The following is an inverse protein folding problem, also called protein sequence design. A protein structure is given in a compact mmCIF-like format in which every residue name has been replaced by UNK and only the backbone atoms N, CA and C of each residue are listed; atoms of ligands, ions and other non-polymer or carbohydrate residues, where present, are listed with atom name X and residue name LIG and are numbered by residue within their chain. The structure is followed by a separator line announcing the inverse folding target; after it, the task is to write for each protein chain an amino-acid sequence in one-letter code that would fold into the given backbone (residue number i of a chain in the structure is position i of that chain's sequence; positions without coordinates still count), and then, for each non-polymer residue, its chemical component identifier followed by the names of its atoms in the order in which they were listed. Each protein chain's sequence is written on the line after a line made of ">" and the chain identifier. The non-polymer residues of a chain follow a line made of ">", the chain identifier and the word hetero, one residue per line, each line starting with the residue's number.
data_IF_504319152250
#
_entry.id   IF_504319152250
#
_cell.length_a   1.000
_cell.length_b   1.000
_cell.length_c   1.000
_cell.angle_alpha   90.00
_cell.angle_beta   90.00
_cell.angle_gamma   90.00
#
_symmetry.space_group_name_H-M   'P 1'
#
loop_
_entity.id
_entity.type
_entity.pdbx_description
1 polymer ?
#
# COMPACT_ATOMS: atom_id res chain seq x y z
N UNK A 1 4.37 48.30 5.47
CA UNK A 1 4.69 46.86 5.40
C UNK A 1 3.99 46.67 3.57
N UNK A 2 4.29 46.56 2.59
CA UNK A 2 3.97 45.85 1.62
C UNK A 2 3.93 44.14 1.23
N UNK A 3 2.56 44.18 1.59
CA UNK A 3 2.41 42.20 1.30
C UNK A 3 2.48 41.57 0.08
N UNK A 4 3.57 40.78 0.09
CA UNK A 4 4.11 40.51 -1.34
C UNK A 4 3.18 39.33 -2.47
N UNK A 5 2.08 39.45 -2.20
CA UNK A 5 1.00 38.77 -3.09
C UNK A 5 0.98 40.04 -3.88
N UNK A 6 0.89 40.68 -4.44
CA UNK A 6 0.55 41.88 -5.86
C UNK A 6 1.05 41.24 -7.06
N UNK A 7 2.16 40.51 -7.26
CA UNK A 7 3.16 39.91 -7.95
C UNK A 7 3.25 38.27 -8.13
N UNK A 8 2.66 37.26 -7.42
CA UNK A 8 2.38 35.88 -7.49
C UNK A 8 1.60 35.82 -8.28
N UNK A 9 1.75 34.75 -8.80
CA UNK A 9 1.34 33.56 -9.95
C UNK A 9 0.02 33.23 -9.25
N UNK A 10 -0.89 32.35 -9.41
CA UNK A 10 -2.22 31.33 -8.85
C UNK A 10 -1.39 30.00 -8.54
N UNK A 11 -0.30 29.75 -9.00
CA UNK A 11 0.51 28.71 -8.92
C UNK A 11 0.94 28.58 -7.80
N UNK A 12 1.93 29.88 -7.31
CA UNK A 12 3.02 30.39 -6.63
C UNK A 12 2.01 30.32 -5.39
N UNK A 13 1.09 30.63 -5.97
CA UNK A 13 0.42 30.97 -4.39
C UNK A 13 -0.18 29.59 -4.02
N UNK A 14 -0.98 29.17 -4.98
CA UNK A 14 -1.37 27.76 -4.61
C UNK A 14 -0.31 26.73 -3.85
N UNK A 15 1.11 26.60 -4.40
CA UNK A 15 2.42 26.02 -3.75
C UNK A 15 2.51 26.50 -2.39
N UNK A 16 2.82 28.24 -2.14
CA UNK A 16 2.37 28.77 -0.91
C UNK A 16 1.69 28.01 0.28
N UNK A 17 -0.01 28.29 -0.34
CA UNK A 17 -0.47 28.13 0.47
C UNK A 17 -1.07 26.51 0.86
N UNK A 18 0.19 25.08 0.10
CA UNK A 18 0.23 23.55 0.23
C UNK A 18 -1.54 23.37 -0.13
N UNK A 19 -2.11 24.38 -1.40
CA UNK A 19 -2.65 23.48 -1.92
C UNK A 19 -2.55 22.90 -3.68
N UNK A 20 -1.31 22.30 -3.59
CA UNK A 20 -1.11 21.33 -4.79
C UNK A 20 -1.87 20.22 -4.53
N UNK A 21 -2.65 19.95 -4.87
CA UNK A 21 -3.33 18.85 -5.18
C UNK A 21 -2.67 18.13 -6.31
N UNK A 22 -1.17 17.96 -6.34
CA UNK A 22 -0.60 16.91 -7.58
C UNK A 22 -0.27 16.23 -6.68
N UNK A 23 -0.89 15.84 -5.55
CA UNK A 23 -0.10 14.79 -4.41
C UNK A 23 -1.83 13.57 -3.97
N UNK A 24 -1.64 12.64 -4.08
CA UNK A 24 -2.79 11.90 -2.86
C UNK A 24 -2.83 12.40 -1.45
N UNK A 25 -3.53 12.85 -0.88
CA UNK A 25 -3.56 13.25 0.62
C UNK A 25 -2.99 11.97 1.02
N UNK A 26 -2.15 11.92 1.98
CA UNK A 26 -1.80 10.99 2.98
C UNK A 26 -2.62 9.96 3.26
N UNK A 27 -3.74 9.90 4.07
CA UNK A 27 -4.97 9.41 4.20
C UNK A 27 -5.79 8.71 3.29
N UNK A 28 -5.66 9.40 2.09
CA UNK A 28 -6.34 8.53 0.92
C UNK A 28 -4.79 7.26 0.17
N UNK A 29 -3.86 7.38 0.52
CA UNK A 29 -3.05 6.86 0.67
C UNK A 29 -2.79 5.53 1.10
N UNK A 30 -2.81 5.66 2.35
CA UNK A 30 -2.98 4.80 3.56
C UNK A 30 -4.34 3.96 3.66
N UNK A 31 -5.33 4.10 3.29
CA UNK A 31 -6.79 3.80 2.92
C UNK A 31 -6.50 2.64 2.00
N UNK A 32 -6.07 3.24 0.63
CA UNK A 32 -5.70 2.06 -0.35
C UNK A 32 -4.86 0.95 -0.12
N UNK A 33 -3.71 1.76 0.69
CA UNK A 33 -3.17 0.48 0.64
C UNK A 33 -3.56 -0.39 1.74
N UNK A 34 -4.42 -0.38 2.62
CA UNK A 34 -5.06 -1.76 3.64
C UNK A 34 -6.31 -1.78 3.35
N UNK A 35 -6.68 -1.29 1.91
CA UNK A 35 -7.83 -2.37 1.04
C UNK A 35 -7.28 -2.93 0.45
N UNK A 36 -5.89 -2.96 -0.04
CA UNK A 36 -4.87 -3.72 -0.97
C UNK A 36 -4.49 -5.08 0.02
N UNK A 37 -4.09 -4.74 1.11
CA UNK A 37 -3.11 -5.78 1.77
C UNK A 37 -4.69 -6.59 2.47
N UNK A 38 -5.60 -6.06 2.90
CA UNK A 38 -6.88 -6.74 3.22
C UNK A 38 -6.99 -7.36 2.15
N UNK A 39 -7.58 -7.00 1.13
CA UNK A 39 -7.96 -8.24 -0.34
C UNK A 39 -6.82 -9.28 -0.41
N UNK A 40 -5.74 -9.28 -0.27
CA UNK A 40 -4.56 -10.21 -0.24
C UNK A 40 -4.66 -10.96 0.31
N UNK A 41 -5.00 -10.34 1.88
CA UNK A 41 -5.28 -12.03 3.19
C UNK A 41 -6.34 -12.55 2.80
N UNK A 42 -7.21 -11.62 2.55
CA UNK A 42 -8.68 -12.41 2.46
C UNK A 42 -8.55 -13.64 0.92
N UNK A 43 -7.56 -13.07 0.06
CA UNK A 43 -7.31 -14.28 -1.31
C UNK A 43 -6.85 -15.10 -0.71
N UNK A 44 -5.40 -15.03 0.17
CA UNK A 44 -4.69 -15.92 0.57
C UNK A 44 -5.27 -17.26 1.25
N UNK A 45 -6.46 -16.90 2.22
CA UNK A 45 -7.27 -17.10 3.27
C UNK A 45 -8.15 -18.36 2.52
N UNK A 46 -8.65 -17.73 1.37
CA UNK A 46 -9.20 -18.89 0.40
C UNK A 46 -8.37 -20.06 -0.66
N UNK A 47 -7.07 -19.38 -0.83
CA UNK A 47 -6.74 -20.23 -1.47
C UNK A 47 -5.78 -21.10 -1.34
N UNK A 48 -5.03 -20.94 0.05
CA UNK A 48 -4.10 -21.60 0.77
C UNK A 48 -4.63 -22.15 2.29
N UNK A 49 -6.26 -21.56 2.10
CA UNK A 49 -6.84 -22.23 3.51
C UNK A 49 -6.41 -21.04 4.77
N UNK A 50 -6.76 -21.63 6.20
CA UNK A 50 -6.50 -20.93 7.18
C UNK A 50 -4.97 -20.80 7.44
N UNK A 51 -5.27 -19.04 7.45
CA UNK A 51 -3.69 -18.82 7.77
C UNK A 51 -3.32 -18.20 9.23
N UNK A 52 -2.15 -18.96 9.32
CA UNK A 52 -2.02 -18.88 11.07
C UNK A 52 -1.48 -17.85 11.59
N UNK A 53 -1.86 -17.06 12.50
CA UNK A 53 -1.15 -15.48 12.80
C UNK A 53 -0.29 -15.46 12.79
N UNK A 54 0.96 -15.89 13.30
CA UNK A 54 1.85 -15.29 12.27
C UNK A 54 2.36 -15.44 11.04
N UNK A 55 1.91 -16.40 9.82
CA UNK A 55 1.87 -15.75 8.79
C UNK A 55 1.03 -14.91 8.55
N UNK A 56 -0.49 -13.98 8.80
CA UNK A 56 -0.96 -13.29 8.68
C UNK A 56 -0.14 -11.79 9.30
N UNK A 57 0.37 -12.00 10.87
CA UNK A 57 1.54 -11.17 10.78
C UNK A 57 2.39 -10.67 9.97
N UNK A 58 3.00 -11.29 9.19
CA UNK A 58 4.28 -11.40 8.34
C UNK A 58 3.59 -10.36 7.11
N UNK A 59 2.25 -10.92 6.35
CA UNK A 59 1.89 -10.71 5.65
C UNK A 59 1.04 -8.90 5.97
N UNK A 60 0.98 -8.80 7.00
CA UNK A 60 0.32 -6.93 7.15
C UNK A 60 1.73 -6.48 7.34
N UNK A 61 2.88 -7.20 7.59
CA UNK A 61 3.98 -6.13 7.93
C UNK A 61 5.11 -5.98 6.58
N UNK A 62 4.54 -6.66 5.60
CA UNK A 62 4.49 -6.38 3.81
C UNK A 62 5.05 -4.73 3.56
N UNK A 63 6.51 -4.14 3.19
CA UNK A 63 6.07 -3.32 2.02
C UNK A 63 5.26 -3.34 0.81
N UNK A 64 4.40 -2.27 0.89
CA UNK A 64 3.48 -2.02 -0.53
C UNK A 64 3.98 -2.88 -1.82
N UNK A 65 4.86 -2.38 -1.93
CA UNK A 65 5.35 -3.05 -3.41
C UNK A 65 5.19 -5.00 -3.65
N UNK A 66 5.80 -5.18 -2.03
CA UNK A 66 5.80 -7.08 -1.68
C UNK A 66 4.34 -7.20 -1.59
N UNK A 67 3.04 -6.37 -0.99
CA UNK A 67 1.65 -6.76 -1.46
C UNK A 67 1.62 -7.04 -2.83
N UNK A 68 1.52 -6.09 -3.65
CA UNK A 68 1.47 -6.34 -4.70
C UNK A 68 1.66 -6.98 -5.90
N UNK A 69 3.02 -7.97 -5.26
CA UNK A 69 3.79 -8.87 -5.93
C UNK A 69 3.32 -10.46 -5.27
N UNK A 70 2.78 -9.87 -4.05
CA UNK A 70 2.18 -11.55 -3.43
C UNK A 70 1.05 -11.65 -4.01
N UNK A 71 0.18 -10.66 -4.73
CA UNK A 71 -0.96 -10.62 -5.62
C UNK A 71 -0.79 -11.40 -6.99
N UNK A 72 0.14 -11.30 -7.49
CA UNK A 72 0.27 -11.82 -8.53
C UNK A 72 0.70 -13.26 -8.04
N UNK A 73 1.59 -13.58 -7.04
CA UNK A 73 2.46 -14.62 -6.86
C UNK A 73 0.93 -15.95 -6.13
N UNK A 74 0.48 -15.44 -5.20
CA UNK A 74 -0.70 -16.14 -4.78
C UNK A 74 -1.61 -16.81 -5.64
N UNK A 75 -2.10 -16.51 -7.31
CA UNK A 75 -2.42 -16.69 -8.08
C UNK A 75 -2.25 -18.31 -8.57
N UNK A 76 -0.72 -18.37 -8.73
CA UNK A 76 0.64 -19.99 -8.83
C UNK A 76 0.36 -20.45 -7.27
N UNK A 77 -0.06 -20.17 -6.44
CA UNK A 77 -0.28 -20.92 -5.07
C UNK A 77 -0.72 -22.39 -5.19
N UNK A 78 -0.54 -23.54 -4.80
CA UNK A 78 -1.64 -24.42 -4.56
C UNK A 78 -1.45 -24.85 -3.31
N UNK A 79 -0.95 -24.24 -2.23
CA UNK A 79 -1.10 -24.82 -0.71
C UNK A 79 0.05 -23.48 0.18
N UNK A 80 -0.52 -23.54 1.35
CA UNK A 80 0.69 -22.90 2.40
C UNK A 80 1.61 -23.05 2.49
N UNK A 81 2.84 -24.15 2.00
CA UNK A 81 3.86 -24.55 1.51
C UNK A 81 4.71 -23.08 0.55
N UNK A 82 3.86 -23.10 -0.28
CA UNK A 82 3.98 -22.31 -1.58
C UNK A 82 4.02 -20.64 -0.49
N UNK A 83 3.24 -20.12 -0.56
CA UNK A 83 3.14 -19.41 0.40
C UNK A 83 4.13 -18.96 1.57
N UNK A 84 4.43 -20.04 2.15
CA UNK A 84 6.18 -19.85 3.24
C UNK A 84 7.01 -20.37 2.37
N UNK A 85 7.33 -20.36 1.31
CA UNK A 85 8.47 -20.54 0.50
C UNK A 85 8.52 -18.84 -0.17
N UNK A 86 7.47 -18.43 -0.42
CA UNK A 86 7.46 -17.18 -1.23
C UNK A 86 7.51 -16.27 -0.14
N UNK A 87 7.17 -16.32 1.51
CA UNK A 87 7.87 -15.28 2.38
C UNK A 87 9.34 -15.48 2.53
N UNK A 88 9.91 -16.57 2.55
CA UNK A 88 10.81 -16.95 2.42
C UNK A 88 12.21 -16.29 1.89
N UNK A 89 11.67 -16.78 0.88
CA UNK A 89 12.83 -15.33 0.18
C UNK A 89 12.05 -14.07 -0.31
N UNK A 90 11.31 -13.53 0.09
CA UNK A 90 11.15 -12.25 0.82
C UNK A 90 11.97 -11.16 1.75
N UNK A 91 12.63 -12.23 2.54
CA UNK A 91 13.42 -11.88 3.90
C UNK A 91 14.73 -12.14 3.73
#
# INVERSE_FOLDING_TARGET
>A
MMYRFATLSQTEIRTMLGLNLFEEPRAIREAKEEGERSLVIRQLTRRVGELPQEVRSQVEALPLEQVEELGEALLDFTGLEDLQGWLTQQN
#
